data_IF_830204092635
#
_entry.id   IF_830204092635
#
_cell.length_a   1.000
_cell.length_b   1.000
_cell.length_c   1.000
_cell.angle_alpha   90.00
_cell.angle_beta   90.00
_cell.angle_gamma   90.00
#
_symmetry.space_group_name_H-M   'P 1'
#
loop_
_entity.id
_entity.type
_entity.pdbx_description
1 polymer ?
#
# COMPACT_ATOMS: atom_id res chain seq x y z
N UNK A 1 -28.38 -24.79 -29.35
CA UNK A 1 -27.92 -24.67 -27.84
C UNK A 1 -26.90 -24.95 -27.67
N UNK A 2 -25.77 -24.16 -27.42
CA UNK A 2 -24.29 -24.70 -27.25
C UNK A 2 -24.36 -24.46 -25.84
N UNK A 3 -23.50 -25.56 -25.04
CA UNK A 3 -22.92 -25.74 -23.73
C UNK A 3 -22.84 -24.78 -23.10
N UNK A 4 -22.64 -23.57 -23.53
CA UNK A 4 -22.25 -22.37 -23.21
C UNK A 4 -22.83 -21.61 -21.75
N UNK A 5 -23.81 -21.63 -20.94
CA UNK A 5 -24.77 -20.99 -20.40
C UNK A 5 -24.82 -21.48 -19.13
N UNK A 6 -24.41 -22.22 -18.51
CA UNK A 6 -24.02 -22.61 -17.16
C UNK A 6 -23.15 -21.20 -16.65
N UNK A 7 -23.92 -21.00 -15.45
CA UNK A 7 -23.14 -19.99 -14.77
C UNK A 7 -22.31 -21.00 -14.03
N UNK A 8 -21.03 -19.98 -14.43
CA UNK A 8 -19.33 -20.48 -14.06
C UNK A 8 -19.54 -20.27 -12.09
N UNK A 9 -19.29 -21.54 -12.00
CA UNK A 9 -19.36 -21.72 -10.63
C UNK A 9 -18.43 -20.72 -9.57
N UNK A 10 -19.24 -19.92 -8.63
CA UNK A 10 -18.44 -19.05 -7.76
C UNK A 10 -16.96 -19.55 -7.18
N UNK A 11 -16.09 -19.19 -6.14
CA UNK A 11 -15.01 -18.93 -5.50
C UNK A 11 -15.69 -20.49 -4.73
N UNK A 12 -14.48 -21.55 -4.64
CA UNK A 12 -14.90 -22.56 -3.89
C UNK A 12 -14.00 -22.42 -2.69
N UNK A 13 -14.63 -22.98 -1.41
CA UNK A 13 -14.16 -22.71 -0.11
C UNK A 13 -13.10 -22.64 -0.02
N UNK A 14 -12.24 -23.61 -1.08
CA UNK A 14 -10.44 -23.19 -0.54
C UNK A 14 -9.84 -22.00 -1.53
N UNK A 15 -10.62 -21.69 -2.37
CA UNK A 15 -9.98 -20.44 -2.76
C UNK A 15 -10.04 -19.04 -1.85
N UNK A 16 -11.38 -19.31 -0.97
CA UNK A 16 -12.67 -18.03 -0.27
C UNK A 16 -11.05 -18.55 1.10
N UNK A 17 -10.90 -19.73 1.88
CA UNK A 17 -9.79 -19.93 2.55
C UNK A 17 -8.49 -19.48 2.43
N UNK A 18 -7.87 -19.21 1.13
CA UNK A 18 -6.40 -19.37 0.05
C UNK A 18 -6.69 -17.39 0.31
N UNK A 19 -8.05 -17.20 -0.26
CA UNK A 19 -7.66 -15.22 -0.51
C UNK A 19 -7.82 -14.67 1.06
N UNK A 20 -8.47 -15.03 2.21
CA UNK A 20 -8.53 -14.74 3.41
C UNK A 20 -7.55 -14.90 4.35
N UNK A 21 -6.59 -16.10 3.95
CA UNK A 21 -5.20 -15.97 4.67
C UNK A 21 -4.46 -15.22 4.07
N UNK A 22 -4.55 -15.35 2.78
CA UNK A 22 -3.34 -13.99 2.59
C UNK A 22 -3.56 -12.67 2.66
N UNK A 23 -5.20 -12.21 2.64
CA UNK A 23 -5.41 -10.94 3.39
C UNK A 23 -4.54 -10.48 4.35
N UNK A 24 -5.43 -11.65 5.63
CA UNK A 24 -4.72 -11.78 6.94
C UNK A 24 -3.33 -10.93 6.95
N UNK A 25 -2.34 -12.06 5.87
CA UNK A 25 -0.81 -11.73 6.00
C UNK A 25 -0.77 -10.47 5.99
N UNK A 26 -0.94 -10.01 4.93
CA UNK A 26 -0.87 -8.84 4.21
C UNK A 26 -1.23 -7.37 5.45
N UNK A 27 -2.66 -7.71 5.93
CA UNK A 27 -3.24 -6.90 7.08
C UNK A 27 -2.26 -6.38 7.82
N UNK A 28 -1.17 -8.01 8.59
CA UNK A 28 -0.70 -7.75 9.67
C UNK A 28 0.68 -7.28 9.38
N UNK A 29 1.09 -7.46 8.45
CA UNK A 29 2.55 -6.62 7.26
C UNK A 29 2.30 -5.11 6.94
N UNK A 30 1.17 -4.78 6.80
CA UNK A 30 0.72 -3.19 6.30
C UNK A 30 0.92 -2.55 6.83
N UNK A 31 0.35 -2.83 8.14
CA UNK A 31 -0.02 -2.17 9.90
C UNK A 31 1.22 -1.64 9.84
N UNK A 32 2.24 -2.57 10.19
CA UNK A 32 3.98 -2.46 10.66
C UNK A 32 4.74 -1.49 9.89
N UNK A 33 4.25 -1.18 8.06
CA UNK A 33 4.88 -0.40 7.93
C UNK A 33 3.96 0.96 7.73
N UNK A 34 2.78 1.26 7.86
CA UNK A 34 2.14 2.28 8.03
C UNK A 34 1.89 2.77 8.93
N UNK A 35 2.03 2.26 10.59
CA UNK A 35 1.85 2.73 11.59
C UNK A 35 2.43 3.91 11.97
N UNK A 36 4.23 4.06 11.15
CA UNK A 36 4.57 5.35 11.22
C UNK A 36 3.86 6.70 10.76
N UNK A 37 3.49 6.41 9.86
CA UNK A 37 3.02 7.48 9.54
C UNK A 37 1.80 8.38 9.99
N UNK A 38 0.79 7.99 11.15
CA UNK A 38 -0.07 8.00 12.17
C UNK A 38 0.46 8.68 12.92
N UNK A 39 1.51 8.01 13.38
CA UNK A 39 2.76 9.20 14.50
C UNK A 39 3.81 10.12 13.66
N UNK A 40 3.60 10.15 12.68
CA UNK A 40 4.36 11.08 11.75
C UNK A 40 5.07 12.49 12.74
N UNK A 41 4.17 13.05 13.14
CA UNK A 41 4.20 14.31 13.96
C UNK A 41 4.77 14.37 15.42
N UNK A 42 4.50 12.78 15.84
CA UNK A 42 5.22 12.73 16.98
C UNK A 42 6.40 12.25 17.07
N UNK A 43 6.46 11.55 15.85
CA UNK A 43 8.33 11.15 15.54
C UNK A 43 8.75 12.66 15.02
N UNK A 44 8.33 13.21 14.50
CA UNK A 44 9.25 14.39 14.21
C UNK A 44 9.73 15.34 15.01
N UNK A 45 8.78 15.28 16.40
CA UNK A 45 8.89 16.17 17.81
C UNK A 45 10.09 15.30 18.18
N UNK A 46 10.33 13.98 18.41
CA UNK A 46 10.68 13.46 19.90
C UNK A 46 12.18 12.77 18.58
N UNK A 47 12.50 12.83 17.78
CA UNK A 47 13.75 12.09 16.63
C UNK A 47 14.29 13.33 16.20
N UNK A 48 14.04 15.07 16.45
CA UNK A 48 14.64 16.15 15.48
C UNK A 48 14.91 16.85 16.99
N UNK A 49 15.73 18.08 16.28
CA UNK A 49 16.05 18.97 17.51
C UNK A 49 14.62 19.54 18.24
N UNK A 50 14.74 20.06 19.65
CA UNK A 50 13.32 20.92 19.36
C UNK A 50 13.23 22.18 19.08
N UNK A 51 14.35 22.76 18.75
CA UNK A 51 14.58 24.43 18.17
C UNK A 51 14.03 24.73 16.25
N UNK A 52 14.09 23.03 15.39
CA UNK A 52 13.75 22.94 14.28
C UNK A 52 12.12 23.29 14.35
N UNK A 53 11.97 24.46 12.99
CA UNK A 53 10.68 24.29 13.10
C UNK A 53 9.40 23.20 12.81
N UNK A 54 8.36 23.43 12.90
CA UNK A 54 7.37 22.19 13.04
C UNK A 54 7.22 21.89 11.62
N UNK A 55 7.14 22.40 10.82
CA UNK A 55 6.96 22.21 9.30
C UNK A 55 8.07 21.53 8.69
N UNK A 56 9.40 21.66 9.35
CA UNK A 56 10.60 20.68 9.36
C UNK A 56 10.47 19.62 9.42
N UNK A 57 10.41 19.53 10.68
CA UNK A 57 10.20 18.01 11.51
C UNK A 57 8.85 17.01 10.99
N UNK A 58 8.49 17.46 10.44
CA UNK A 58 7.18 16.38 9.82
C UNK A 58 7.61 16.44 8.24
N UNK A 59 8.28 17.26 7.56
CA UNK A 59 9.02 17.02 6.22
C UNK A 59 10.53 16.18 6.22
N UNK A 60 10.97 15.77 8.04
CA UNK A 60 12.11 15.05 7.72
C UNK A 60 11.27 13.59 8.36
N UNK A 61 10.52 13.61 9.15
CA UNK A 61 9.84 12.08 9.27
C UNK A 61 9.10 11.87 8.04
N UNK A 62 8.38 12.14 7.20
CA UNK A 62 8.03 12.27 5.73
C UNK A 62 9.16 11.85 4.76
N UNK A 63 10.73 12.48 5.26
CA UNK A 63 11.61 11.77 4.61
C UNK A 63 12.00 10.39 5.06
N UNK A 64 12.07 10.15 6.28
CA UNK A 64 12.69 8.93 6.75
C UNK A 64 11.67 8.19 6.33
N UNK A 65 10.05 7.93 6.25
CA UNK A 65 9.24 7.41 5.42
C UNK A 65 9.38 7.16 4.05
N UNK A 66 9.64 8.32 3.24
CA UNK A 66 10.03 8.07 1.84
C UNK A 66 11.36 7.15 1.95
N UNK A 67 12.29 7.06 2.60
CA UNK A 67 13.51 6.42 2.52
C UNK A 67 13.46 5.02 2.16
N UNK A 68 12.47 4.42 3.20
CA UNK A 68 11.66 2.96 3.08
C UNK A 68 11.40 2.89 1.61
N UNK A 69 10.37 4.15 1.25
CA UNK A 69 9.90 3.26 -0.09
C UNK A 69 10.92 3.53 -1.29
N UNK A 70 11.95 4.53 -0.90
CA UNK A 70 13.30 4.33 -2.05
C UNK A 70 14.12 2.73 -1.30
N UNK A 71 14.13 2.24 -0.41
CA UNK A 71 14.68 0.99 -0.10
C UNK A 71 14.28 -0.80 -1.25
N UNK A 72 12.91 -0.14 -1.21
CA UNK A 72 12.13 -1.36 -2.08
C UNK A 72 12.39 -1.89 -3.50
N UNK A 73 12.81 -1.00 -4.33
CA UNK A 73 13.26 -1.56 -5.48
C UNK A 73 14.26 -3.11 -5.26
N UNK A 74 15.30 -2.23 -4.35
CA UNK A 74 16.74 -2.67 -3.99
C UNK A 74 16.41 -3.94 -3.07
N UNK A 75 15.34 -3.82 -2.32
CA UNK A 75 14.83 -5.08 -1.60
C UNK A 75 14.63 -6.08 -2.41
N UNK A 76 13.74 -5.68 -3.12
CA UNK A 76 13.13 -6.71 -4.01
C UNK A 76 13.87 -7.81 -5.31
N UNK A 77 15.26 -6.89 -5.71
CA UNK A 77 16.11 -7.67 -6.76
C UNK A 77 16.90 -8.69 -5.61
N UNK A 78 17.48 -7.72 -4.21
CA UNK A 78 17.68 -8.58 -3.42
C UNK A 78 17.38 -10.14 -2.84
N UNK A 79 16.25 -9.70 -2.76
CA UNK A 79 15.08 -10.75 -2.36
C UNK A 79 15.18 -11.77 -3.33
N UNK A 80 14.78 -11.62 -4.73
CA UNK A 80 14.62 -12.56 -5.56
C UNK A 80 15.88 -13.46 -6.29
N UNK A 81 17.20 -12.65 -5.90
CA UNK A 81 18.26 -13.16 -6.15
C UNK A 81 18.65 -14.07 -5.50
N UNK A 82 18.41 -14.08 -3.60
CA UNK A 82 18.42 -14.95 -2.75
C UNK A 82 17.49 -15.89 -2.62
N UNK A 83 16.43 -15.52 -3.15
CA UNK A 83 15.04 -16.43 -3.26
C UNK A 83 15.45 -17.63 -3.96
N UNK A 84 15.92 -17.26 -5.41
CA UNK A 84 16.56 -18.45 -6.31
C UNK A 84 17.56 -19.48 -5.94
N UNK A 85 18.43 -18.57 -5.18
CA UNK A 85 19.39 -19.69 -4.47
C UNK A 85 19.24 -20.27 -3.09
N UNK A 86 18.35 -19.95 -2.59
CA UNK A 86 18.16 -20.63 -1.36
C UNK A 86 16.75 -20.90 -0.49
N UNK A 87 16.01 -20.86 -1.55
CA UNK A 87 14.55 -21.47 -1.57
C UNK A 87 13.69 -20.17 -1.35
N UNK A 88 12.24 -19.78 -2.13
CA UNK A 88 11.47 -18.96 -1.54
C UNK A 88 10.87 -18.81 -0.38
N UNK A 89 10.75 -20.05 0.55
CA UNK A 89 10.30 -20.00 1.63
C UNK A 89 11.10 -19.40 2.51
N UNK A 90 12.95 -19.49 2.63
CA UNK A 90 13.24 -19.13 3.60
C UNK A 90 13.29 -17.60 3.35
N UNK A 91 13.68 -16.99 2.35
CA UNK A 91 13.61 -15.80 1.84
C UNK A 91 12.12 -14.89 2.31
N UNK A 92 10.92 -15.84 2.19
CA UNK A 92 9.88 -15.33 2.91
C UNK A 92 9.85 -14.81 4.25
N UNK A 93 10.39 -15.74 5.00
CA UNK A 93 10.56 -15.73 6.49
C UNK A 93 11.44 -15.10 7.15
N UNK A 94 12.61 -14.78 5.85
CA UNK A 94 13.60 -13.38 5.99
C UNK A 94 12.72 -12.36 5.69
N UNK A 95 12.18 -11.66 5.21
CA UNK A 95 11.36 -10.56 4.95
C UNK A 95 10.46 -9.91 6.13
N UNK A 96 9.65 -11.04 6.81
CA UNK A 96 8.83 -11.19 7.74
C UNK A 96 9.77 -10.16 9.25
N UNK A 97 10.80 -11.36 9.30
CA UNK A 97 11.67 -10.81 10.11
C UNK A 97 12.43 -9.35 10.16
N UNK A 98 12.77 -9.06 8.67
CA UNK A 98 13.18 -7.96 8.87
C UNK A 98 12.28 -6.60 8.33
N UNK A 99 10.61 -7.21 9.13
CA UNK A 99 9.87 -6.20 8.95
C UNK A 99 9.69 -5.94 10.37
N UNK A 100 9.01 -6.87 10.86
CA UNK A 100 8.70 -6.78 12.34
C UNK A 100 9.92 -6.73 13.19
N UNK A 101 11.27 -7.44 13.10
CA UNK A 101 12.35 -6.55 14.35
C UNK A 101 12.30 -5.11 14.20
N UNK A 102 12.65 -4.94 13.09
CA UNK A 102 13.11 -3.14 12.93
C UNK A 102 11.48 -2.43 13.52
N UNK A 103 10.76 -2.78 13.25
CA UNK A 103 8.98 -2.29 13.63
C UNK A 103 9.49 -2.31 15.24
N UNK A 104 9.76 -3.42 15.92
CA UNK A 104 9.72 -3.48 17.47
C UNK A 104 11.01 -2.93 17.92
N UNK A 105 12.44 -2.22 17.05
CA UNK A 105 13.37 -1.53 17.65
C UNK A 105 12.75 -0.19 17.55
N UNK A 106 12.19 0.34 16.65
CA UNK A 106 11.35 1.13 16.79
C UNK A 106 10.85 2.37 17.88
N UNK A 107 9.93 1.04 18.28
CA UNK A 107 9.55 1.19 19.71
C UNK A 107 10.43 1.26 20.67
N UNK A 108 11.32 0.77 21.10
CA UNK A 108 12.60 0.92 21.71
C UNK A 108 13.48 1.85 21.88
N UNK A 109 13.78 2.25 20.48
CA UNK A 109 14.68 3.38 20.15
C UNK A 109 14.40 4.66 21.08
N UNK A 110 15.88 4.80 21.77
CA UNK A 110 16.10 6.67 22.34
C UNK A 110 15.48 7.53 21.29
N UNK A 111 15.36 8.42 22.22
CA UNK A 111 14.77 9.96 21.51
C UNK A 111 15.97 10.91 21.29
N UNK A 112 15.54 11.99 20.43
CA UNK A 112 16.98 12.54 20.45
C UNK A 112 17.20 13.63 21.50
N UNK A 113 16.57 13.85 22.47
CA UNK A 113 16.68 14.42 23.26
C UNK A 113 17.68 13.13 24.24
N UNK A 114 17.82 11.95 24.21
CA UNK A 114 18.68 11.01 24.81
C UNK A 114 20.49 10.96 24.31
N UNK A 115 20.25 10.26 23.17
CA UNK A 115 21.44 10.14 22.18
C UNK A 115 21.53 11.33 20.82
N UNK A 116 20.87 12.09 20.29
CA UNK A 116 21.55 13.48 20.08
C UNK A 116 20.98 13.28 18.54
N UNK A 117 21.78 13.31 17.38
CA UNK A 117 21.93 12.91 16.16
C UNK A 117 21.73 11.14 15.71
N UNK A 118 22.21 10.40 16.49
CA UNK A 118 22.02 9.09 16.40
C UNK A 118 20.64 8.63 16.55
N UNK A 119 19.64 9.17 17.03
CA UNK A 119 17.90 9.14 17.12
C UNK A 119 17.75 9.04 15.90
N UNK A 120 17.54 10.12 14.89
CA UNK A 120 17.07 9.98 13.67
C UNK A 120 17.85 9.20 12.47
N UNK A 121 19.17 8.82 12.92
CA UNK A 121 20.09 7.73 12.20
C UNK A 121 19.33 6.59 12.15
N UNK A 122 19.39 6.13 13.17
CA UNK A 122 19.17 5.01 13.47
C UNK A 122 17.73 4.47 13.07
N UNK A 123 16.41 5.74 13.18
CA UNK A 123 15.39 5.27 12.68
C UNK A 123 15.34 5.44 11.12
N UNK A 124 15.91 6.12 10.48
CA UNK A 124 16.23 6.29 8.77
C UNK A 124 16.70 4.98 8.74
N UNK A 125 17.64 4.12 9.35
CA UNK A 125 18.34 2.81 9.22
C UNK A 125 17.26 1.96 8.96
N UNK A 126 16.46 2.07 10.24
CA UNK A 126 15.07 0.43 10.75
C UNK A 126 14.27 0.88 9.74
N UNK A 127 14.10 2.14 9.17
CA UNK A 127 12.66 2.45 7.87
C UNK A 127 13.75 1.57 6.68
N UNK A 128 14.57 1.72 6.36
CA UNK A 128 15.40 1.49 5.09
C UNK A 128 15.41 -0.08 5.51
N UNK A 129 15.58 -0.94 6.31
CA UNK A 129 15.71 -2.74 6.39
C UNK A 129 13.91 -2.60 6.38
N UNK A 130 13.00 -2.05 7.28
CA UNK A 130 11.52 -2.20 6.57
C UNK A 130 11.37 -1.92 5.20
N UNK A 131 11.52 -1.23 4.75
CA UNK A 131 11.08 -1.07 2.92
C UNK A 131 11.99 -2.07 2.11
N UNK A 132 13.08 -2.48 2.33
CA UNK A 132 13.61 -3.41 1.52
C UNK A 132 12.31 -4.62 1.71
N UNK A 133 12.56 -4.83 3.15
CA UNK A 133 11.57 -6.33 3.38
C UNK A 133 10.55 -6.23 2.96
N UNK A 134 9.81 -4.69 1.94
CA UNK A 134 7.93 -5.34 1.94
C UNK A 134 8.41 -5.21 0.16
N UNK A 135 9.68 -4.88 -0.19
CA UNK A 135 9.96 -4.95 -2.16
C UNK A 135 9.75 -6.38 -2.32
N UNK A 136 10.12 -7.21 -2.01
CA UNK A 136 9.97 -8.50 -2.74
C UNK A 136 8.48 -9.28 -2.21
N UNK A 137 7.49 -9.04 -1.10
CA UNK A 137 6.61 -9.06 -1.15
C UNK A 137 5.07 -9.11 -1.59
N UNK A 138 4.28 -7.58 -1.51
CA UNK A 138 3.27 -7.35 -1.76
C UNK A 138 2.87 -7.57 -3.84
N UNK A 139 4.07 -7.60 -4.53
CA UNK A 139 3.70 -7.99 -5.61
C UNK A 139 3.57 -9.39 -5.66
N UNK A 140 4.40 -10.47 -5.05
CA UNK A 140 4.03 -11.83 -5.09
C UNK A 140 2.59 -12.12 -4.54
N UNK A 141 2.19 -11.56 -3.57
CA UNK A 141 1.02 -11.77 -2.88
C UNK A 141 0.29 -11.76 -4.11
N UNK A 142 -0.17 -10.64 -5.33
CA UNK A 142 -1.58 -10.12 -6.14
C UNK A 142 -1.18 -11.62 -7.10
N UNK A 143 0.22 -11.96 -7.99
CA UNK A 143 0.22 -12.46 -8.56
C UNK A 143 -0.33 -14.14 -8.03
N UNK A 144 -0.07 -14.50 -6.58
CA UNK A 144 -0.10 -15.87 -5.89
C UNK A 144 -2.26 -15.65 -6.01
N UNK A 145 -2.67 -14.72 -5.55
CA UNK A 145 -4.39 -14.59 -5.38
C UNK A 145 -4.72 -14.38 -6.80
N UNK A 146 -4.45 -13.94 -7.95
CA UNK A 146 -4.36 -14.40 -9.21
C UNK A 146 -4.63 -15.26 -9.94
N UNK A 147 -3.58 -16.13 -9.36
CA UNK A 147 -3.52 -17.26 -9.98
C UNK A 147 -4.22 -18.70 -9.22
N UNK A 148 -4.48 -18.06 -8.32
CA UNK A 148 -5.57 -19.01 -7.82
C UNK A 148 -6.82 -19.39 -8.06
N UNK A 149 -7.50 -18.44 -8.94
CA UNK A 149 -8.83 -17.52 -9.48
C UNK A 149 -8.40 -18.17 -10.72
N UNK A 150 -9.82 -18.38 -11.57
CA UNK A 150 -10.47 -18.06 -12.86
C UNK A 150 -9.98 -16.42 -13.21
N UNK A 151 -9.84 -16.28 -14.27
CA UNK A 151 -9.53 -14.91 -15.32
C UNK A 151 -11.09 -13.93 -15.16
N UNK A 152 -11.71 -15.04 -15.27
CA UNK A 152 -13.15 -13.84 -14.65
C UNK A 152 -13.32 -13.75 -13.20
N UNK A 153 -12.59 -14.10 -11.94
CA UNK A 153 -12.72 -13.51 -10.70
C UNK A 153 -11.39 -12.87 -10.01
N UNK A 154 -10.77 -12.63 -11.23
CA UNK A 154 -9.08 -11.94 -11.20
C UNK A 154 -9.55 -10.39 -10.05
N UNK A 155 -10.28 -9.81 -11.01
CA UNK A 155 -10.24 -8.50 -10.05
C UNK A 155 -10.89 -8.63 -9.09
N UNK A 156 -11.86 -8.96 -8.73
CA UNK A 156 -12.10 -9.73 -6.84
C UNK A 156 -11.64 -10.60 -6.29
N UNK A 157 -10.16 -10.75 -6.28
CA UNK A 157 -9.30 -11.28 -6.06
C UNK A 157 -8.33 -10.92 -5.42
N UNK A 158 -7.79 -9.84 -6.85
CA UNK A 158 -7.27 -8.88 -6.55
C UNK A 158 -7.64 -7.89 -5.36
N UNK A 159 -8.69 -7.45 -5.28
CA UNK A 159 -9.41 -6.55 -4.49
C UNK A 159 -9.49 -6.80 -3.01
N UNK A 160 -10.32 -8.44 -2.83
CA UNK A 160 -9.66 -8.91 -1.48
C UNK A 160 -8.57 -8.80 -1.08
N UNK A 161 -7.48 -9.14 -1.63
CA UNK A 161 -5.81 -9.02 -1.18
C UNK A 161 -5.84 -7.31 -0.53
N UNK A 162 -6.64 -6.01 -1.32
CA UNK A 162 -6.28 -5.13 -1.40
C UNK A 162 -7.22 -4.24 -0.35
N UNK A 163 -8.43 -5.08 0.27
CA UNK A 163 -9.15 -5.09 1.12
C UNK A 163 -7.78 -5.70 2.60
N UNK A 164 -7.51 -6.31 2.23
CA UNK A 164 -6.32 -6.99 3.37
C UNK A 164 -5.43 -5.95 4.04
N UNK A 165 -4.75 -5.28 2.79
CA UNK A 165 -4.00 -4.41 2.89
C UNK A 165 -4.82 -3.23 3.74
N UNK A 166 -5.84 -2.89 2.89
CA UNK A 166 -6.46 -1.16 3.98
C UNK A 166 -6.51 -1.75 5.50
N UNK A 167 -7.29 -3.24 5.84
CA UNK A 167 -7.55 -3.44 7.25
C UNK A 167 -6.11 -3.13 7.68
N UNK A 168 -5.00 -3.65 7.25
CA UNK A 168 -3.56 -2.90 8.18
C UNK A 168 -3.72 -2.00 8.38
N UNK A 169 -3.79 -0.75 7.30
CA UNK A 169 -4.09 0.74 7.23
C UNK A 169 -5.34 1.12 8.60
N UNK A 170 -6.68 0.38 8.51
CA UNK A 170 -7.30 0.39 9.65
C UNK A 170 -7.20 0.21 11.10
N UNK A 171 -6.40 -1.21 11.06
CA UNK A 171 -5.86 -1.21 12.40
C UNK A 171 -4.60 -0.23 13.16
N UNK A 172 -4.00 -0.01 12.32
CA UNK A 172 -3.02 1.20 12.31
C UNK A 172 -3.80 2.49 12.88
N UNK A 173 -4.73 3.22 12.39
CA UNK A 173 -5.74 4.53 12.26
C UNK A 173 -6.47 3.98 13.87
N UNK A 174 -6.96 3.08 14.44
CA UNK A 174 -7.79 2.54 15.45
C UNK A 174 -6.47 1.99 16.78
N UNK A 175 -5.63 1.67 16.37
CA UNK A 175 -4.40 1.49 17.68
C UNK A 175 -4.08 3.49 17.59
N UNK A 176 -3.21 4.17 16.64
CA UNK A 176 -3.37 5.75 16.76
C UNK A 176 -4.40 5.70 17.62
N UNK A 177 -5.92 6.14 17.11
CA UNK A 177 -6.53 6.80 17.84
C UNK A 177 -7.10 6.01 19.60
N UNK A 178 -6.36 4.87 19.49
CA UNK A 178 -6.93 4.56 20.98
C UNK A 178 -5.93 4.63 22.35
N UNK A 179 -4.64 4.88 21.25
CA UNK A 179 -3.50 5.35 21.83
C UNK A 179 -3.24 6.57 22.63
N UNK A 180 -4.05 7.57 21.59
CA UNK A 180 -4.19 8.79 22.04
C UNK A 180 -5.43 9.27 22.50
N UNK A 181 -6.49 8.86 22.53
CA UNK A 181 -7.61 8.37 23.78
C UNK A 181 -6.89 7.88 25.58
N UNK A 182 -5.99 6.99 24.91
CA UNK A 182 -5.57 6.41 26.46
C UNK A 182 -4.68 7.05 27.37
N UNK A 183 -4.23 8.12 26.98
CA UNK A 183 -2.54 8.82 27.00
C UNK A 183 -2.78 10.03 26.78
N UNK A 184 -2.37 11.39 28.19
CA UNK A 184 -2.90 12.76 27.48
C UNK A 184 -1.09 12.81 27.09
N UNK A 185 -0.85 14.30 26.25
CA UNK A 185 0.05 14.47 25.43
C UNK A 185 1.68 14.31 26.16
N UNK A 186 2.14 14.42 27.20
CA UNK A 186 2.70 14.40 28.25
C UNK A 186 2.74 13.11 28.34
N UNK A 187 2.18 12.25 28.68
CA UNK A 187 1.91 10.49 28.69
C UNK A 187 2.75 9.82 27.33
N UNK A 188 2.06 10.59 26.47
CA UNK A 188 2.13 10.02 24.75
C UNK A 188 3.82 10.64 24.66
N UNK A 189 4.18 11.46 24.65
CA UNK A 189 5.60 11.81 24.33
C UNK A 189 6.43 11.15 25.28
N UNK A 190 6.39 10.71 26.29
CA UNK A 190 7.44 10.38 27.12
C UNK A 190 7.52 8.49 26.51
N UNK A 191 6.05 7.81 26.70
CA UNK A 191 6.27 6.29 26.05
C UNK A 191 5.22 5.82 25.29
N UNK A 192 4.01 6.53 25.82
CA UNK A 192 2.89 6.12 24.99
C UNK A 192 3.08 5.75 23.78
N UNK A 193 3.53 6.62 22.54
CA UNK A 193 4.51 6.78 21.19
C UNK A 193 4.46 4.98 20.81
N UNK A 194 5.60 4.26 21.80
CA UNK A 194 5.90 3.27 21.94
C UNK A 194 5.35 1.73 21.05
N UNK A 195 4.02 1.64 22.16
CA UNK A 195 2.67 1.12 21.71
C UNK A 195 2.80 0.22 20.63
N UNK A 196 2.47 1.50 19.48
CA UNK A 196 1.91 0.84 18.47
C UNK A 196 2.87 0.55 17.37
N UNK A 197 4.60 0.36 17.84
CA UNK A 197 5.38 0.13 17.46
C UNK A 197 5.69 -1.63 17.83
N UNK A 198 5.56 -1.81 19.24
CA UNK A 198 5.67 -2.68 19.78
C UNK A 198 4.71 -3.86 19.66
N UNK A 199 3.37 -3.31 19.41
CA UNK A 199 1.61 -4.50 18.77
C UNK A 199 2.65 -4.60 17.52
N UNK A 200 3.11 -3.78 16.88
CA UNK A 200 3.39 -4.00 15.35
C UNK A 200 4.57 -5.03 15.19
N UNK A 201 5.43 -4.89 15.71
CA UNK A 201 6.19 -6.45 16.30
C UNK A 201 5.91 -7.52 16.35
N UNK A 202 5.38 -7.17 17.18
CA UNK A 202 3.65 -8.65 17.94
C UNK A 202 3.21 -9.02 16.53
N UNK A 203 2.75 -8.28 16.16
CA UNK A 203 1.82 -8.41 14.81
C UNK A 203 2.55 -9.84 13.73
N UNK A 204 4.04 -8.78 13.82
CA UNK A 204 5.20 -9.28 12.46
C UNK A 204 5.52 -10.90 13.06
N UNK A 205 5.40 -11.03 14.03
CA UNK A 205 5.91 -12.02 14.70
C UNK A 205 4.88 -13.13 14.64
N UNK A 206 3.82 -12.82 14.28
CA UNK A 206 2.30 -13.44 14.44
C UNK A 206 1.93 -14.16 13.37
N UNK A 207 2.52 -12.76 12.55
CA UNK A 207 2.23 -13.20 10.94
C UNK A 207 3.14 -14.28 10.39
N UNK A 208 4.24 -14.32 10.89
CA UNK A 208 5.20 -15.47 10.89
C UNK A 208 4.62 -16.66 11.44
N UNK A 209 4.34 -16.63 12.01
CA UNK A 209 3.28 -17.98 13.01
C UNK A 209 2.67 -18.80 11.62
N UNK A 210 1.52 -18.03 11.67
CA UNK A 210 0.53 -18.23 10.81
C UNK A 210 0.95 -18.76 9.39
N UNK A 211 1.72 -18.23 8.90
CA UNK A 211 2.21 -18.44 7.24
C UNK A 211 3.42 -19.32 7.41
N UNK A 212 3.86 -20.24 8.39
CA UNK A 212 4.53 -21.29 8.44
C UNK A 212 3.44 -22.78 7.91
N UNK A 213 2.02 -21.93 8.67
CA UNK A 213 1.26 -23.08 7.91
C UNK A 213 0.73 -23.16 6.23
N UNK A 214 1.13 -22.21 5.36
CA UNK A 214 0.75 -22.07 4.30
C UNK A 214 1.98 -23.67 3.42
N UNK A 215 1.01 -23.83 2.82
CA UNK A 215 2.24 -24.83 1.79
C UNK A 215 2.54 -24.09 1.03
N UNK A 216 3.51 -24.48 -0.22
CA UNK A 216 3.69 -24.11 -1.61
C UNK A 216 3.02 -24.14 -2.56
N UNK A 217 3.24 -23.06 -3.72
CA UNK A 217 2.08 -23.46 -4.67
C UNK A 217 2.38 -24.28 -5.33
N UNK A 218 1.55 -24.96 -5.67
CA UNK A 218 1.16 -26.07 -6.96
C UNK A 218 2.04 -25.51 -8.33
N UNK A 219 1.41 -24.31 -8.39
CA UNK A 219 2.53 -23.56 -9.98
C UNK A 219 3.85 -23.54 -9.81
N UNK A 220 4.51 -23.55 -8.49
CA UNK A 220 5.92 -23.32 -8.44
C UNK A 220 6.57 -24.53 -8.03
N UNK A 221 5.90 -25.64 -7.37
CA UNK A 221 6.21 -26.62 -7.63
C UNK A 221 6.41 -27.49 -8.72
N UNK A 222 5.69 -27.33 -9.99
CA UNK A 222 5.69 -27.45 -11.17
C UNK A 222 6.32 -26.72 -11.87
N UNK A 223 6.84 -25.99 -11.73
CA UNK A 223 8.25 -24.84 -12.42
C UNK A 223 9.41 -25.25 -11.87
N UNK A 224 9.03 -25.56 -10.73
CA UNK A 224 10.47 -26.34 -10.11
C UNK A 224 11.04 -27.74 -10.64
N UNK A 225 10.05 -28.50 -10.45
CA UNK A 225 10.41 -29.89 -11.49
C UNK A 225 10.70 -29.61 -12.55
N UNK A 226 9.95 -28.74 -13.56
CA UNK A 226 10.19 -28.77 -14.91
C UNK A 226 11.75 -27.86 -15.25
N UNK A 227 12.70 -27.48 -14.29
CA UNK A 227 13.90 -26.74 -14.75
C UNK A 227 13.24 -25.61 -15.19
N UNK A 228 12.54 -25.19 -15.90
CA UNK A 228 11.76 -24.20 -16.29
C UNK A 228 12.38 -22.65 -15.85
N UNK A 229 13.13 -22.44 -14.87
CA UNK A 229 13.58 -21.07 -14.36
C UNK A 229 14.51 -20.83 -15.25
N UNK A 230 14.06 -19.52 -15.90
CA UNK A 230 15.25 -19.29 -16.98
C UNK A 230 16.71 -18.38 -16.78
N UNK A 231 17.43 -19.14 -17.45
CA UNK A 231 18.64 -19.16 -17.23
C UNK A 231 19.03 -17.70 -17.50
N UNK A 232 18.06 -16.45 -18.26
CA UNK A 232 18.31 -15.17 -18.20
C UNK A 232 17.73 -14.33 -16.79
N UNK A 233 18.52 -13.60 -16.29
CA UNK A 233 17.85 -12.74 -15.29
C UNK A 233 16.30 -11.99 -15.83
N UNK A 234 15.15 -12.80 -15.37
CA UNK A 234 13.91 -12.25 -16.27
C UNK A 234 14.00 -10.54 -15.97
N UNK A 235 14.30 -9.79 -15.46
CA UNK A 235 13.84 -8.29 -15.25
C UNK A 235 14.67 -8.12 -16.60
N UNK A 236 15.89 -8.84 -17.06
CA UNK A 236 16.13 -7.55 -18.21
C UNK A 236 14.97 -8.00 -19.48
N UNK A 237 14.89 -8.93 -19.22
CA UNK A 237 13.70 -9.44 -20.07
C UNK A 237 12.72 -8.57 -20.40
N UNK A 238 12.17 -8.17 -19.44
CA UNK A 238 10.87 -7.42 -18.86
C UNK A 238 11.02 -5.96 -19.67
N UNK A 239 12.22 -5.53 -19.27
CA UNK A 239 12.94 -3.81 -19.31
C UNK A 239 12.95 -4.08 -21.30
N UNK A 240 13.31 -5.04 -21.39
CA UNK A 240 13.71 -4.93 -23.13
C UNK A 240 12.90 -5.15 -23.98
N UNK A 241 12.01 -6.37 -23.73
CA UNK A 241 10.71 -6.41 -24.48
C UNK A 241 9.26 -6.08 -24.13
N UNK A 242 8.79 -5.69 -22.78
CA UNK A 242 7.79 -4.96 -22.02
C UNK A 242 7.60 -4.16 -21.99
N UNK A 243 8.66 -2.70 -22.47
CA UNK A 243 8.57 -2.09 -21.91
C UNK A 243 7.02 -0.93 -21.88
N UNK A 244 6.44 -1.09 -22.58
CA UNK A 244 4.71 -0.64 -22.59
C UNK A 244 4.26 -1.32 -21.96
N UNK A 245 4.45 -2.10 -20.96
CA UNK A 245 3.93 -3.03 -19.64
C UNK A 245 4.32 -2.73 -18.85
N UNK A 246 5.71 -2.05 -18.80
CA UNK A 246 5.98 -1.41 -17.39
C UNK A 246 5.78 0.07 -17.29
N UNK A 247 5.59 0.78 -18.35
CA UNK A 247 5.16 1.80 -18.17
C UNK A 247 3.72 2.47 -17.91
N UNK A 248 2.72 1.37 -18.20
CA UNK A 248 1.50 1.02 -18.20
C UNK A 248 1.37 0.69 -16.12
N UNK A 249 2.07 -0.14 -15.56
CA UNK A 249 2.42 -1.06 -14.49
C UNK A 249 2.92 0.58 -13.82
N UNK A 250 3.69 1.10 -14.37
CA UNK A 250 4.37 2.33 -13.27
C UNK A 250 2.88 3.09 -12.86
N UNK A 251 2.38 3.81 -14.30
CA UNK A 251 1.27 4.93 -14.48
C UNK A 251 0.08 4.08 -13.47
N UNK A 252 -0.40 3.38 -13.68
CA UNK A 252 -1.16 2.63 -12.46
C UNK A 252 -1.17 2.56 -11.09
N UNK A 253 0.09 2.31 -10.59
CA UNK A 253 0.73 2.36 -9.67
C UNK A 253 1.03 3.59 -8.73
N UNK A 254 1.30 4.24 -10.07
CA UNK A 254 1.28 5.85 -9.13
C UNK A 254 0.16 6.11 -8.98
N UNK A 255 -1.01 5.90 -9.54
CA UNK A 255 -2.15 6.43 -9.06
C UNK A 255 -2.83 5.87 -8.04
N UNK A 256 -2.58 4.43 -7.82
CA UNK A 256 -2.73 3.88 -6.51
C UNK A 256 -2.63 4.35 -5.46
N UNK A 257 -0.69 4.55 -5.35
CA UNK A 257 -0.05 5.28 -4.47
C UNK A 257 -0.63 6.64 -3.97
N UNK A 258 -1.25 7.76 -5.34
CA UNK A 258 -2.21 8.61 -5.22
C UNK A 258 -3.12 8.58 -4.12
N UNK A 259 -3.72 7.56 -4.79
CA UNK A 259 -4.91 7.32 -3.73
C UNK A 259 -5.15 6.88 -2.20
N UNK A 260 -3.68 6.05 -2.06
CA UNK A 260 -3.97 5.54 -0.97
C UNK A 260 -3.14 6.61 -0.20
N UNK A 261 -1.77 6.85 -0.38
CA UNK A 261 -0.89 7.84 0.73
C UNK A 261 -1.29 9.12 1.10
N UNK A 262 -2.03 9.62 -0.01
CA UNK A 262 -2.91 11.40 -0.02
C UNK A 262 -4.07 10.62 0.90
N UNK A 263 -4.87 10.25 -0.27
CA UNK A 263 -6.46 9.77 0.82
C UNK A 263 -6.50 9.78 2.28
N UNK A 264 -6.04 8.29 2.52
CA UNK A 264 -6.16 7.82 3.78
C UNK A 264 -4.99 8.31 4.81
N UNK A 265 -3.30 8.00 4.36
CA UNK A 265 -2.09 7.76 5.16
C UNK A 265 -1.97 9.18 5.64
N UNK A 266 -1.76 10.11 4.72
CA UNK A 266 -1.23 11.74 5.05
C UNK A 266 -2.80 12.52 5.77
N UNK A 267 -3.35 12.58 5.02
CA UNK A 267 -4.59 12.90 5.56
C UNK A 267 -5.34 13.54 7.04
N UNK A 268 -5.04 12.69 7.80
CA UNK A 268 -5.18 12.88 9.36
C UNK A 268 -4.49 13.80 9.82
N UNK A 269 -3.33 13.48 9.38
CA UNK A 269 -2.00 14.68 9.61
C UNK A 269 -1.89 16.46 8.73
N UNK A 270 -2.71 16.44 7.89
CA UNK A 270 -3.09 17.17 6.93
C UNK A 270 -4.24 17.99 7.78
N UNK A 271 -5.56 17.09 8.14
CA UNK A 271 -6.15 17.53 8.56
C UNK A 271 -6.13 18.25 10.10
N UNK A 272 -5.06 17.90 10.60
CA UNK A 272 -4.85 18.41 11.79
C UNK A 272 -3.99 19.58 11.72
N UNK A 273 -3.40 19.96 10.58
CA UNK A 273 -3.14 21.20 10.07
C UNK A 273 -3.79 22.44 9.86
N UNK A 274 -5.29 21.63 9.64
CA UNK A 274 -6.46 22.51 9.20
C UNK A 274 -7.48 22.92 10.13
N UNK A 275 -6.93 22.85 11.43
CA UNK A 275 -7.11 22.62 12.48
C UNK A 275 -8.73 21.45 13.39
N UNK A 276 -8.45 20.77 12.36
CA UNK A 276 -9.15 19.44 12.86
C UNK A 276 -8.79 18.75 14.11
N UNK A 277 -9.70 17.96 15.23
CA UNK A 277 -8.50 17.33 16.09
C UNK A 277 -8.09 16.15 15.84
N UNK A 278 -7.09 15.47 16.71
CA UNK A 278 -6.71 14.17 16.34
C UNK A 278 -7.78 13.46 16.18
N UNK A 279 -8.95 13.14 17.19
CA UNK A 279 -9.60 12.16 17.01
C UNK A 279 -10.56 12.25 16.36
N UNK A 280 -11.05 13.47 15.75
CA UNK A 280 -11.85 12.96 14.83
C UNK A 280 -11.16 13.29 13.21
N UNK A 281 -9.63 13.86 12.97
CA UNK A 281 -9.01 13.38 12.11
C UNK A 281 -8.94 11.40 12.06
N UNK A 282 -8.67 11.25 13.16
CA UNK A 282 -8.36 9.07 13.02
C UNK A 282 -9.92 8.60 12.94
N UNK A 283 -10.82 9.22 13.80
CA UNK A 283 -11.93 8.52 13.73
C UNK A 283 -12.78 8.91 11.87
N UNK A 284 -12.64 9.73 11.80
CA UNK A 284 -12.82 10.12 9.81
C UNK A 284 -12.20 9.28 9.42
N UNK A 285 -10.66 8.85 9.45
CA UNK A 285 -10.08 8.03 8.67
C UNK A 285 -10.09 6.70 8.58
N UNK A 286 -10.72 6.65 9.72
CA UNK A 286 -11.20 4.70 10.27
C UNK A 286 -12.01 4.40 9.09
N UNK A 287 -13.40 5.40 9.42
CA UNK A 287 -14.85 5.02 8.35
C UNK A 287 -14.10 5.62 6.85
N UNK A 288 -13.47 6.54 6.54
CA UNK A 288 -13.17 6.34 5.00
C UNK A 288 -12.08 5.28 4.64
N UNK A 289 -11.24 4.49 5.46
CA UNK A 289 -10.61 2.96 5.37
C UNK A 289 -11.43 2.04 5.52
N UNK A 290 -13.00 2.23 6.23
CA UNK A 290 -13.51 0.99 6.36
C UNK A 290 -14.92 1.55 4.69
N UNK A 291 -15.04 2.51 4.38
CA UNK A 291 -15.59 2.65 2.68
C UNK A 291 -15.01 2.26 1.86
N UNK A 292 -13.36 2.52 1.78
CA UNK A 292 -12.80 2.05 1.00
C UNK A 292 -12.49 0.46 0.85
N UNK A 293 -12.32 -0.20 2.21
CA UNK A 293 -12.61 -1.76 2.22
C UNK A 293 -13.78 -2.20 1.29
N UNK A 294 -15.03 -1.94 1.79
CA UNK A 294 -15.89 -2.06 1.38
C UNK A 294 -15.95 -1.85 -0.65
N UNK A 295 -15.51 -0.82 -0.70
CA UNK A 295 -15.56 -0.02 -2.16
C UNK A 295 -14.42 -1.02 -2.82
N UNK A 296 -13.82 -2.06 -2.48
CA UNK A 296 -12.41 -2.59 -3.07
C UNK A 296 -13.53 -3.65 -3.46
N UNK A 297 -14.42 -4.56 -3.16
CA UNK A 297 -15.00 -5.77 -3.00
C UNK A 297 -16.10 -5.54 -4.34
N UNK A 298 -16.91 -4.17 -4.17
CA UNK A 298 -17.65 -4.14 -4.85
C UNK A 298 -16.94 -3.74 -6.25
N UNK A 299 -16.09 -2.54 -6.00
CA UNK A 299 -15.41 -2.30 -7.21
C UNK A 299 -14.68 -3.34 -8.49
N UNK A 300 -14.00 -4.57 -8.05
CA UNK A 300 -13.44 -5.75 -8.22
C UNK A 300 -14.65 -6.53 -8.55
N UNK A 301 -15.69 -6.75 -8.17
CA UNK A 301 -16.41 -7.28 -8.72
C UNK A 301 -17.27 -6.97 -9.82
N UNK A 302 -17.56 -5.49 -9.75
CA UNK A 302 -17.85 -4.78 -11.03
C UNK A 302 -17.09 -4.97 -12.52
N UNK A 303 -15.42 -4.68 -11.98
CA UNK A 303 -14.31 -5.23 -12.90
C UNK A 303 -14.83 -6.46 -13.50
N UNK A 304 -14.88 -7.38 -12.87
CA UNK A 304 -15.28 -8.65 -13.39
C UNK A 304 -15.84 -8.75 -14.49
N UNK A 305 -17.51 -8.03 -14.30
CA UNK A 305 -18.59 -7.86 -14.73
C UNK A 305 -18.50 -6.50 -15.98
N UNK A 306 -17.83 -5.50 -15.77
CA UNK A 306 -18.38 -4.78 -17.01
C UNK A 306 -17.17 -4.22 -17.55
N UNK A 307 -16.09 -4.95 -17.04
CA UNK A 307 -14.30 -4.52 -17.70
C UNK A 307 -13.81 -3.39 -16.60
N UNK A 308 -12.30 -3.88 -16.76
CA UNK A 308 -11.74 -3.71 -15.60
C UNK A 308 -11.05 -1.86 -16.02
N UNK A 309 -11.07 -1.54 -17.13
CA UNK A 309 -10.73 -0.42 -18.01
C UNK A 309 -12.18 0.40 -17.76
N UNK A 310 -13.30 0.23 -17.94
CA UNK A 310 -14.67 1.31 -17.58
C UNK A 310 -14.79 1.32 -15.98
N UNK A 311 -14.93 0.23 -14.90
CA UNK A 311 -14.95 0.97 -13.72
C UNK A 311 -13.48 2.06 -13.22
N UNK A 312 -12.65 0.81 -13.46
CA UNK A 312 -10.93 2.20 -13.28
C UNK A 312 -11.52 3.36 -13.72
N UNK A 313 -12.09 4.22 -14.99
CA UNK A 313 -12.22 5.26 -15.04
C UNK A 313 -13.30 5.63 -14.39
N UNK A 314 -14.30 5.14 -14.18
CA UNK A 314 -15.59 5.56 -12.83
C UNK A 314 -15.13 5.99 -11.77
N UNK A 315 -14.19 4.97 -11.28
CA UNK A 315 -13.83 5.03 -10.12
C UNK A 315 -12.63 6.42 -9.65
N UNK A 316 -12.20 6.60 -10.72
CA UNK A 316 -11.25 7.49 -10.91
C UNK A 316 -11.36 9.15 -10.97
N UNK A 317 -12.51 9.05 -11.90
CA UNK A 317 -13.25 10.57 -11.62
C UNK A 317 -14.76 10.29 -10.15
N UNK A 318 -14.52 9.65 -9.60
CA UNK A 318 -15.18 9.36 -8.31
C UNK A 318 -14.46 9.77 -7.36
N UNK A 319 -12.96 9.60 -7.79
CA UNK A 319 -11.52 9.57 -6.39
C UNK A 319 -11.69 11.54 -6.72
N UNK A 320 -11.40 11.96 -8.06
CA UNK A 320 -11.75 13.39 -8.18
C UNK A 320 -12.69 14.44 -7.57
N UNK A 321 -13.84 13.68 -7.78
CA UNK A 321 -14.98 14.87 -7.60
C UNK A 321 -14.99 14.76 -5.89
N UNK A 322 -14.86 13.53 -5.50
CA UNK A 322 -15.01 13.14 -4.00
C UNK A 322 -14.28 13.67 -3.33
N UNK A 323 -12.95 13.98 -3.43
CA UNK A 323 -11.80 14.10 -2.44
C UNK A 323 -11.72 16.05 -3.22
N UNK A 324 -11.73 16.46 -4.30
CA UNK A 324 -12.44 18.17 -4.29
C UNK A 324 -13.12 18.24 -3.26
N UNK A 325 -14.06 17.94 -3.05
CA UNK A 325 -15.55 18.13 -2.31
C UNK A 325 -15.32 17.91 -0.91
N UNK A 326 -14.77 17.01 -0.56
CA UNK A 326 -14.18 16.80 0.75
C UNK A 326 -13.10 17.91 1.10
N UNK A 327 -12.31 18.01 0.53
CA UNK A 327 -11.02 18.76 1.07
C UNK A 327 -11.49 20.34 0.63
N UNK A 328 -12.04 20.50 -0.56
CA UNK A 328 -12.70 22.03 -0.10
C UNK A 328 -13.44 22.27 1.39
N UNK A 329 -14.63 21.57 1.49
CA UNK A 329 -15.13 21.54 3.12
C UNK A 329 -14.14 21.98 4.14
N UNK A 330 -13.10 20.32 4.13
CA UNK A 330 -12.18 20.60 5.33
C UNK A 330 -11.45 21.96 5.32
N UNK A 331 -10.86 23.03 3.97
CA UNK A 331 -10.30 24.10 4.07
C UNK A 331 -11.15 24.92 4.64
N UNK A 332 -12.56 25.15 4.10
CA UNK A 332 -13.30 26.28 4.95
C UNK A 332 -13.86 25.83 6.15
N UNK A 333 -13.34 25.11 6.86
CA UNK A 333 -13.65 24.60 8.55
C UNK A 333 -14.96 23.66 8.56
N UNK A 334 -15.65 22.99 7.40
CA UNK A 334 -16.77 22.62 7.55
C UNK A 334 -16.59 20.79 7.19
N UNK A 335 -15.21 20.48 8.13
CA UNK A 335 -15.13 19.29 8.25
C UNK A 335 -16.06 17.96 8.51
N UNK A 336 -16.52 17.00 7.41
CA UNK A 336 -17.41 15.80 7.72
C UNK A 336 -16.71 14.51 7.53
N UNK A 337 -16.71 13.57 8.11
CA UNK A 337 -16.12 12.56 8.30
C UNK A 337 -17.24 11.51 7.19
N UNK A 338 -17.81 12.01 7.04
CA UNK A 338 -18.98 11.32 6.26
C UNK A 338 -18.67 11.22 4.80
N UNK A 339 -18.30 12.79 3.69
CA UNK A 339 -17.90 13.40 3.15
C UNK A 339 -16.11 12.82 3.11
N UNK A 340 -15.49 12.31 4.33
CA UNK A 340 -14.00 11.79 3.78
C UNK A 340 -14.19 10.46 4.07
N UNK A 341 -15.49 9.74 3.99
CA UNK A 341 -15.72 8.41 3.90
C UNK A 341 -16.14 8.22 2.56
N UNK A 342 -16.94 9.26 1.69
CA UNK A 342 -17.60 9.24 0.31
C UNK A 342 -15.79 9.58 -0.24
N UNK A 343 -14.89 10.09 0.39
CA UNK A 343 -13.86 10.19 -0.84
C UNK A 343 -12.79 9.02 -0.25
N UNK A 344 -13.27 8.32 0.96
CA UNK A 344 -11.98 6.90 0.99
C UNK A 344 -12.93 6.03 0.05
N UNK A 345 -14.16 6.04 -0.12
CA UNK A 345 -14.71 5.22 -0.96
C UNK A 345 -14.33 4.87 -2.75
N UNK A 346 -13.31 5.95 -3.25
CA UNK A 346 -13.11 6.34 -4.03
C UNK A 346 -11.89 5.32 -4.54
N UNK A 347 -11.25 4.81 -3.26
CA UNK A 347 -9.85 4.30 -2.89
C UNK A 347 -10.28 3.02 -3.43
N UNK A 348 -11.39 2.52 -3.68
CA UNK A 348 -12.20 1.46 -4.42
C UNK A 348 -11.00 0.76 -5.80
N UNK A 349 -10.76 1.83 -6.12
CA UNK A 349 -9.89 1.91 -7.49
C UNK A 349 -8.65 0.77 -7.25
N UNK A 350 -8.07 0.80 -6.35
CA UNK A 350 -6.96 -0.35 -5.74
C UNK A 350 -7.40 -1.57 -5.82
N UNK A 351 -8.11 -2.19 -6.14
CA UNK A 351 -9.01 -3.59 -6.30
C UNK A 351 -8.82 -3.86 -7.81
N UNK A 352 -8.65 -3.09 -9.01
CA UNK A 352 -8.44 -3.03 -10.21
C UNK A 352 -6.93 -3.31 -10.73
N UNK A 353 -6.20 -2.25 -10.06
CA UNK A 353 -4.63 -1.48 -10.78
C UNK A 353 -3.69 -3.18 -11.24
N UNK A 354 -3.71 -4.34 -9.49
CA UNK A 354 -3.16 -5.13 -9.94
C UNK A 354 -3.11 -5.95 -10.81
N UNK A 355 -4.52 -6.26 -11.24
CA UNK A 355 -5.48 -6.77 -11.72
C UNK A 355 -4.80 -6.55 -13.71
N UNK A 356 -4.89 -5.43 -13.95
CA UNK A 356 -4.63 -4.94 -14.92
C UNK A 356 -3.29 -4.83 -15.48
N UNK A 357 -2.75 -4.09 -14.43
CA UNK A 357 -0.67 -4.28 -14.46
C UNK A 357 -0.40 -5.72 -14.34
N UNK A 358 -0.82 -6.65 -13.94
CA UNK A 358 -0.32 -8.31 -14.36
C UNK A 358 -1.07 -8.92 -15.78
N UNK A 359 -2.14 -8.08 -16.15
CA UNK A 359 -2.57 -8.59 -17.61
C UNK A 359 -1.60 -7.86 -18.85
N UNK A 360 -0.61 -7.24 -18.72
CA UNK A 360 0.22 -6.84 -18.95
C UNK A 360 1.24 -7.62 -19.73
N UNK A 361 1.51 -8.62 -18.67
CA UNK A 361 2.99 -9.99 -18.74
C UNK A 361 2.80 -11.08 -18.76
N UNK A 362 3.24 -11.38 -19.50
CA UNK A 362 2.83 -13.38 -19.91
C UNK A 362 3.39 -14.04 -19.13
N UNK A 363 3.24 -14.57 -18.30
CA UNK A 363 3.39 -15.74 -17.20
C UNK A 363 4.74 -16.02 -16.76
N UNK A 364 5.69 -16.51 -17.66
CA UNK A 364 7.13 -16.41 -16.97
C UNK A 364 7.64 -15.29 -16.38
N UNK A 365 7.37 -14.11 -17.36
CA UNK A 365 8.06 -12.56 -16.51
C UNK A 365 6.64 -12.00 -15.54
N UNK A 366 5.58 -12.46 -15.51
CA UNK A 366 4.77 -11.60 -14.88
C UNK A 366 5.05 -11.26 -13.36
N UNK A 367 5.72 -11.77 -12.51
CA UNK A 367 5.87 -11.44 -11.50
C UNK A 367 6.90 -10.35 -11.20
N UNK A 368 8.15 -10.95 -12.44
CA UNK A 368 9.12 -9.70 -12.45
C UNK A 368 8.79 -8.31 -12.55
N UNK A 369 7.83 -8.30 -13.81
CA UNK A 369 7.21 -7.36 -14.48
C UNK A 369 6.35 -6.35 -13.52
N UNK A 370 6.04 -7.20 -12.81
CA UNK A 370 4.82 -6.52 -12.12
C UNK A 370 5.62 -6.04 -11.00
N UNK A 371 6.17 -6.83 -10.33
CA UNK A 371 7.22 -6.43 -8.94
C UNK A 371 8.11 -4.81 -9.19
N UNK A 372 8.80 -5.03 -10.52
CA UNK A 372 9.58 -4.19 -11.13
C UNK A 372 9.11 -2.91 -10.97
N UNK A 373 8.10 -2.54 -11.51
CA UNK A 373 6.66 -1.41 -12.23
C UNK A 373 6.81 -1.55 -10.93
N UNK A 374 6.01 -2.07 -10.08
CA UNK A 374 5.06 -1.49 -8.84
C UNK A 374 6.02 -1.08 -8.24
N UNK A 375 7.18 -1.14 -7.54
CA UNK A 375 8.34 -0.96 -6.70
C UNK A 375 8.65 -0.08 -7.37
N UNK A 376 9.30 0.42 -8.51
CA UNK A 376 9.90 1.44 -8.73
C UNK A 376 9.09 2.63 -9.14
N UNK A 377 7.62 2.16 -9.23
CA UNK A 377 6.88 3.68 -8.61
C UNK A 377 6.04 3.59 -7.28
N UNK A 378 6.21 2.90 -6.49
CA UNK A 378 5.66 3.08 -5.21
C UNK A 378 7.39 3.86 -4.41
N UNK A 379 8.66 3.17 -5.08
CA UNK A 379 9.73 4.57 -4.74
C UNK A 379 9.96 5.91 -4.91
N UNK A 380 9.13 6.23 -5.84
CA UNK A 380 9.41 7.62 -6.60
C UNK A 380 7.75 8.11 -6.07
N UNK A 381 6.68 7.52 -6.21
CA UNK A 381 5.51 8.02 -6.01
C UNK A 381 5.05 8.11 -4.45
N UNK A 382 5.20 6.72 -3.88
CA UNK A 382 4.68 6.95 -3.01
C UNK A 382 5.81 7.20 -1.65
N UNK A 383 7.04 7.37 -2.44
CA UNK A 383 7.99 7.83 -1.06
C UNK A 383 8.25 9.46 -0.93
N UNK A 384 8.42 9.99 -2.85
CA UNK A 384 8.40 11.14 -2.60
C UNK A 384 7.38 12.25 -2.50
N UNK A 385 6.11 11.78 -2.90
CA UNK A 385 4.65 12.80 -3.16
C UNK A 385 4.55 13.32 -1.53
N UNK A 386 4.71 12.31 -0.31
CA UNK A 386 4.89 12.92 1.04
C UNK A 386 5.56 14.48 1.45
N UNK A 387 6.59 13.71 0.55
CA UNK A 387 7.61 15.02 1.29
C UNK A 387 7.67 15.98 0.57
N UNK A 388 7.07 16.07 -0.63
CA UNK A 388 6.72 16.61 -2.11
C UNK A 388 5.48 18.14 -1.83
N UNK A 389 4.26 17.29 -1.29
CA UNK A 389 3.12 17.61 -1.13
C UNK A 389 3.29 18.69 0.59
N UNK A 390 4.24 17.89 1.47
CA UNK A 390 4.37 18.84 2.69
C UNK A 390 5.07 19.96 2.67
N UNK A 391 5.90 20.30 1.41
CA UNK A 391 6.37 21.55 1.17
C UNK A 391 5.83 22.20 0.10
N UNK A 392 5.11 21.14 -0.92
CA UNK A 392 4.11 22.59 -1.62
C UNK A 392 2.63 23.20 -0.95
N UNK A 393 2.37 22.52 -0.18
CA UNK A 393 1.49 23.08 1.42
C UNK A 393 2.05 24.32 1.77
N UNK A 394 3.31 24.93 2.17
CA UNK A 394 3.49 25.85 2.29
C UNK A 394 3.23 26.97 1.67
N UNK A 395 3.22 27.37 -0.08
CA UNK A 395 2.83 27.89 -0.64
C UNK A 395 1.65 28.09 -1.35
N UNK A 396 0.87 27.12 -1.21
CA UNK A 396 -0.51 26.38 -1.73
C UNK A 396 -0.91 25.53 -0.91
N UNK A 397 -1.70 25.92 0.31
CA UNK A 397 -2.74 24.97 1.19
C UNK A 397 -3.65 23.77 0.25
N UNK A 398 -4.04 24.15 -0.96
CA UNK A 398 -4.59 23.05 -1.88
C UNK A 398 -3.62 22.28 -2.41
N UNK A 399 -2.60 21.99 -2.56
CA UNK A 399 -1.53 21.00 -3.13
C UNK A 399 -2.21 20.22 -3.62
N UNK A 400 -2.60 19.26 -2.21
CA UNK A 400 -2.80 17.52 -2.01
C UNK A 400 -4.37 17.73 -2.91
N UNK A 401 -5.22 18.70 -3.09
CA UNK A 401 -6.12 18.53 -3.72
C UNK A 401 -5.95 18.65 -4.99
N UNK A 402 -4.71 19.51 -6.07
CA UNK A 402 -4.87 19.48 -7.44
C UNK A 402 -4.10 18.37 -7.36
N UNK A 403 -3.00 17.94 -6.67
CA UNK A 403 -2.34 16.52 -6.80
C UNK A 403 -3.66 15.31 -7.28
N UNK A 404 -4.78 15.24 -6.20
CA UNK A 404 -5.22 14.11 -6.21
C UNK A 404 -6.13 14.32 -7.80
N UNK A 405 -7.05 15.64 -8.10
CA UNK A 405 -8.11 15.41 -9.26
C UNK A 405 -6.63 15.47 -10.69
N UNK A 406 -5.61 15.69 -10.47
CA UNK A 406 -4.52 15.20 -11.48
C UNK A 406 -4.29 14.26 -11.67
N UNK A 407 -3.92 13.10 -10.66
CA UNK A 407 -4.10 11.77 -10.81
C UNK A 407 -4.97 10.72 -10.96
N UNK A 408 -6.74 11.85 -10.77
CA UNK A 408 -8.00 11.12 -11.20
C UNK A 408 -8.08 11.33 -12.83
N UNK A 409 -7.77 12.63 -13.15
CA UNK A 409 -7.81 12.33 -14.31
C UNK A 409 -6.62 11.63 -15.17
N UNK A 410 -5.52 11.43 -15.16
CA UNK A 410 -4.92 10.34 -15.71
C UNK A 410 -5.50 8.98 -14.92
N UNK A 411 -6.08 8.73 -13.98
CA UNK A 411 -6.77 7.51 -14.16
C UNK A 411 -8.21 7.32 -15.40
N UNK A 412 -8.83 8.24 -15.39
CA UNK A 412 -9.72 8.41 -16.35
C UNK A 412 -9.27 8.08 -17.65
N UNK A 413 -8.10 8.42 -17.98
CA UNK A 413 -7.29 8.36 -19.15
C UNK A 413 -6.64 6.81 -19.21
N UNK A 414 -6.36 6.40 -18.19
CA UNK A 414 -5.60 5.07 -18.34
C UNK A 414 -6.83 3.90 -18.75
N UNK A 415 -7.66 4.14 -17.70
CA UNK A 415 -9.10 3.61 -18.06
C UNK A 415 -9.22 3.17 -19.36
N UNK A 416 -10.08 4.49 -20.02
CA UNK A 416 -10.34 4.57 -21.64
C UNK A 416 -9.01 3.59 -22.36
N UNK A 417 -7.66 3.98 -21.87
CA UNK A 417 -6.85 3.28 -22.39
C UNK A 417 -6.81 1.58 -22.50
N UNK A 418 -7.05 0.99 -21.43
CA UNK A 418 -7.15 -0.40 -20.82
C UNK A 418 -8.77 -1.02 -21.96
N UNK A 419 -9.65 0.03 -21.75
CA UNK A 419 -11.06 -0.60 -22.77
C UNK A 419 -10.92 -0.77 -23.99
N UNK A 420 -10.11 0.33 -24.33
CA UNK A 420 -9.31 0.76 -26.39
C UNK A 420 -8.83 -0.41 -26.71
N UNK A 421 -7.66 -0.73 -25.53
CA UNK A 421 -6.78 -2.06 -26.00
C UNK A 421 -7.51 -3.51 -25.83
N UNK A 422 -8.65 -3.25 -24.93
CA UNK A 422 -9.40 -4.75 -24.96
C UNK A 422 -10.14 -4.89 -25.86
N UNK A 423 -10.86 -4.33 -26.42
CA UNK A 423 -11.37 -4.03 -27.62
C UNK A 423 -10.79 -4.51 -28.66
N UNK A 424 -9.56 -3.94 -28.84
CA UNK A 424 -9.00 -4.26 -30.03
C UNK A 424 -8.05 -5.88 -30.11
N UNK A 425 -8.58 -6.32 -28.93
CA UNK A 425 -7.89 -8.02 -28.27
C UNK A 425 -8.69 -9.11 -28.81
N UNK A 426 -9.90 -8.84 -28.72
CA UNK A 426 -11.22 -9.08 -28.22
C UNK A 426 -11.79 -9.81 -30.31
#
# INVERSE_FOLDING_TARGET
>A
MTASDAPAPGLSRQQLKTLALASLGGALEFYDFVVFVFFATTMGALFFPADMPQWLKLVQAFGIFAAGYLARPLGGVLMAHFGDLSGRKRMFMLSILLMAVPTLLMGLLPTYAQIGMAAPLLLLLLRILQGAAIGGEAPGAWVFVSEHVSARHRNLACGSLSLGLLAGILLGSLVARAVNAAFDEAQLMAWGWRIPFVAGGVFGLLAMVLRRQLHETPVFAELQQRRALSAETPLKAVVRDHGGAVALGILLTWLLTAAVVVTILMMPTFLQGMGVSRDAALAGNALAVLAAMAANLLAGALADRYGAGRVLALWSLLLGVAFWWFYREAQAGAYSQWHYAVAGSAVGLTAMIPAIALGGFPAPVRFSGLSFSYNLAYAIAGGLTPVLLSLAMKGNPAAPMHYIVGMAGLGVALGVFVEWRARRSA
#
